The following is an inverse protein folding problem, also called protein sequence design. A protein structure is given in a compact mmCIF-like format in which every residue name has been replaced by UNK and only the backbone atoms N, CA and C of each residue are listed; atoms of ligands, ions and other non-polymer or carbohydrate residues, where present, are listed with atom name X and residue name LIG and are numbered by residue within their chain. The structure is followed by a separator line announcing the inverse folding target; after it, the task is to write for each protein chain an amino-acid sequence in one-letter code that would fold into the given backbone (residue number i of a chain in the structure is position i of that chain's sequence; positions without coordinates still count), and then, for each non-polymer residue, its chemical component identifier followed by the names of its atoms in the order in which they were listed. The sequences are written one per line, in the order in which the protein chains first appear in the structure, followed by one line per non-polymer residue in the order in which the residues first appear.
data_IF_419662294625
#
_entry.id   IF_419662294625
#
_cell.length_a   1.000
_cell.length_b   1.000
_cell.length_c   1.000
_cell.angle_alpha   90.00
_cell.angle_beta   90.00
_cell.angle_gamma   90.00
#
_symmetry.space_group_name_H-M   'P 1'
#
loop_
_entity.id
_entity.type
_entity.pdbx_description
1 polymer ?
#
# COMPACT_ATOMS: atom_id res chain seq x y z
N UNK A 1 1.90 9.66 -9.38
CA UNK A 1 2.90 9.21 -9.85
C UNK A 1 2.46 7.59 -9.64
N UNK A 2 1.79 6.47 -8.77
CA UNK A 2 1.49 5.48 -9.10
C UNK A 2 0.21 4.82 -10.31
N UNK A 3 -0.82 5.84 -10.61
CA UNK A 3 -1.30 5.92 -11.96
C UNK A 3 -0.58 5.77 -12.86
N UNK A 4 0.79 6.92 -13.20
CA UNK A 4 1.06 7.30 -13.92
C UNK A 4 2.32 6.26 -14.33
N UNK A 5 3.23 5.18 -13.45
CA UNK A 5 3.44 4.22 -13.58
C UNK A 5 3.17 3.15 -14.22
N UNK A 6 1.55 2.90 -13.62
CA UNK A 6 1.22 1.52 -13.75
C UNK A 6 0.43 2.01 -15.73
N UNK A 7 0.77 3.49 -15.88
CA UNK A 7 -0.15 3.49 -17.34
C UNK A 7 0.81 3.07 -18.08
N UNK A 8 2.32 3.67 -17.82
CA UNK A 8 3.71 3.37 -18.68
C UNK A 8 3.96 1.84 -18.42
N UNK A 9 3.24 1.43 -17.97
CA UNK A 9 3.91 -0.12 -17.87
C UNK A 9 2.55 -1.00 -18.37
N UNK A 10 1.78 -0.74 -18.15
CA UNK A 10 0.40 -1.45 -19.56
C UNK A 10 1.24 -1.46 -20.66
N UNK A 11 1.20 0.31 -21.12
CA UNK A 11 1.70 0.62 -22.26
C UNK A 11 2.64 -0.12 -22.86
N UNK A 12 4.30 -0.58 -22.05
CA UNK A 12 5.25 -1.26 -22.48
C UNK A 12 4.92 -3.26 -22.51
N UNK A 13 3.94 -3.37 -21.88
CA UNK A 13 2.83 -4.58 -22.19
C UNK A 13 2.44 -5.11 -23.49
N UNK A 14 1.67 -4.25 -24.07
CA UNK A 14 1.02 -3.88 -24.73
C UNK A 14 1.62 -3.72 -26.34
N UNK A 15 2.94 -3.01 -26.59
CA UNK A 15 3.81 -2.90 -27.43
C UNK A 15 4.81 -3.55 -28.10
N UNK A 16 4.78 -4.52 -28.93
CA UNK A 16 5.42 -5.24 -29.21
C UNK A 16 7.07 -4.59 -30.15
N UNK A 17 7.14 -3.78 -30.59
CA UNK A 17 8.33 -3.42 -31.01
C UNK A 17 9.28 -2.23 -30.34
N UNK A 18 8.70 -1.67 -29.20
CA UNK A 18 9.49 -0.54 -28.47
C UNK A 18 8.86 -1.11 -26.72
N UNK A 19 9.24 -2.53 -26.77
CA UNK A 19 8.78 -3.23 -25.54
C UNK A 19 10.26 -2.86 -24.32
N UNK A 20 11.46 -2.77 -25.01
CA UNK A 20 12.62 -2.82 -23.79
C UNK A 20 12.89 -0.99 -23.23
N UNK A 21 12.36 -0.04 -24.30
CA UNK A 21 12.41 1.13 -23.94
C UNK A 21 11.35 1.60 -23.03
N UNK A 22 10.15 1.25 -23.13
CA UNK A 22 8.87 1.49 -22.47
C UNK A 22 9.05 0.79 -20.88
N UNK A 23 9.49 0.09 -21.29
CA UNK A 23 9.68 -1.16 -19.93
C UNK A 23 10.86 -0.59 -19.19
N UNK A 24 12.28 0.29 -19.53
CA UNK A 24 13.37 1.08 -19.03
C UNK A 24 12.43 2.05 -18.00
N UNK A 25 11.77 3.07 -19.10
CA UNK A 25 11.29 4.58 -18.44
C UNK A 25 9.81 3.83 -17.31
N UNK A 26 9.11 3.25 -18.32
CA UNK A 26 8.24 2.07 -16.56
C UNK A 26 8.71 1.90 -15.32
N UNK A 27 10.28 1.26 -15.29
CA UNK A 27 11.07 1.16 -14.18
C UNK A 27 11.34 2.37 -13.69
N UNK A 28 11.81 3.45 -14.42
CA UNK A 28 11.88 5.19 -14.23
C UNK A 28 10.71 5.51 -13.37
N UNK A 29 9.93 5.34 -13.69
CA UNK A 29 8.04 5.62 -13.25
C UNK A 29 8.15 5.34 -11.74
N UNK A 30 8.41 3.86 -11.66
CA UNK A 30 8.72 3.31 -10.41
C UNK A 30 9.28 3.54 -9.79
N UNK A 31 10.44 3.39 -9.98
CA UNK A 31 11.52 4.40 -9.31
C UNK A 31 11.50 5.26 -8.38
N UNK A 32 10.78 6.15 -8.90
CA UNK A 32 10.78 7.87 -8.76
C UNK A 32 9.71 7.66 -7.89
N UNK A 33 8.01 6.30 -7.90
CA UNK A 33 7.74 6.55 -7.08
C UNK A 33 8.25 5.78 -5.67
N UNK A 34 9.24 4.90 -5.65
CA UNK A 34 9.64 4.26 -4.75
C UNK A 34 10.84 5.42 -4.38
N UNK A 35 11.00 6.73 -4.54
CA UNK A 35 11.41 7.54 -3.57
C UNK A 35 10.69 8.38 -3.00
N UNK A 36 9.04 8.24 -3.32
CA UNK A 36 8.21 8.84 -2.64
C UNK A 36 7.69 7.68 -1.42
N UNK A 37 7.65 6.53 -1.61
CA UNK A 37 7.31 5.64 -0.76
C UNK A 37 8.00 4.42 -0.68
N UNK A 38 8.84 3.81 0.23
CA UNK A 38 9.81 2.63 -0.58
C UNK A 38 8.88 1.24 -0.36
N UNK A 39 7.44 0.58 -0.63
CA UNK A 39 6.41 -0.09 -0.43
C UNK A 39 6.69 -0.24 -1.50
N UNK A 40 7.13 -0.01 -2.56
CA UNK A 40 7.30 -0.51 -4.04
C UNK A 40 8.64 -0.69 -4.67
N UNK A 41 9.67 -0.57 -3.79
CA UNK A 41 11.19 -1.60 -3.58
C UNK A 41 11.18 -3.05 -4.34
N UNK A 42 10.22 -3.42 -3.47
CA UNK A 42 10.36 -4.87 -3.97
C UNK A 42 9.10 -5.46 -4.50
N UNK A 43 8.68 -4.60 -5.56
CA UNK A 43 7.75 -4.70 -7.01
C UNK A 43 8.52 -5.45 -8.00
N UNK A 44 9.89 -5.24 -8.37
CA UNK A 44 10.18 -6.12 -8.92
C UNK A 44 10.01 -7.63 -9.07
N UNK A 45 10.06 -8.25 -7.99
CA UNK A 45 9.45 -9.20 -7.42
C UNK A 45 8.11 -9.67 -8.14
N UNK A 46 7.29 -9.09 -7.24
CA UNK A 46 6.25 -9.32 -7.89
C UNK A 46 5.77 -8.82 -9.66
N UNK A 47 6.63 -8.30 -10.09
CA UNK A 47 6.93 -8.15 -11.42
C UNK A 47 7.44 -9.13 -12.41
N UNK A 48 8.33 -9.93 -11.36
CA UNK A 48 8.45 -11.49 -12.05
C UNK A 48 7.95 -12.19 -12.17
N UNK A 49 6.99 -12.64 -10.62
CA UNK A 49 5.70 -13.45 -10.54
C UNK A 49 4.74 -13.11 -12.03
N UNK A 50 4.57 -12.00 -12.08
CA UNK A 50 3.17 -11.79 -13.57
C UNK A 50 3.81 -11.94 -14.53
N UNK A 51 5.22 -11.64 -15.04
CA UNK A 51 5.81 -11.91 -16.37
C UNK A 51 5.76 -13.31 -16.45
N UNK A 52 6.32 -14.29 -15.37
CA UNK A 52 6.21 -15.93 -15.46
C UNK A 52 4.92 -16.35 -15.75
N UNK A 53 3.76 -15.53 -15.19
CA UNK A 53 2.56 -16.03 -15.49
C UNK A 53 2.12 -15.75 -16.84
N UNK A 54 2.42 -14.14 -17.63
CA UNK A 54 1.78 -13.95 -18.33
C UNK A 54 2.72 -14.68 -19.85
N UNK A 55 3.97 -14.26 -19.83
CA UNK A 55 4.81 -15.04 -20.82
C UNK A 55 4.80 -16.77 -20.50
N UNK A 56 3.90 -17.11 -19.97
CA UNK A 56 4.27 -18.55 -19.67
C UNK A 56 5.30 -19.47 -19.38
N UNK A 57 6.96 -18.72 -18.90
CA UNK A 57 8.28 -19.37 -18.66
C UNK A 57 9.20 -19.18 -19.72
N UNK A 58 8.45 -18.28 -20.87
CA UNK A 58 9.39 -17.93 -22.07
C UNK A 58 10.33 -16.77 -21.63
N UNK A 59 11.43 -17.72 -20.87
CA UNK A 59 12.60 -17.05 -20.36
C UNK A 59 13.31 -16.01 -21.37
N UNK A 60 13.10 -15.88 -22.78
CA UNK A 60 13.96 -14.91 -23.98
C UNK A 60 13.28 -13.62 -23.66
N UNK A 61 12.08 -13.97 -23.34
CA UNK A 61 11.00 -12.80 -22.91
C UNK A 61 10.85 -12.18 -21.68
N UNK A 62 11.16 -13.13 -20.50
CA UNK A 62 11.06 -12.61 -19.18
C UNK A 62 12.22 -12.09 -18.51
N UNK A 63 13.51 -12.43 -19.09
CA UNK A 63 14.36 -11.63 -18.73
C UNK A 63 14.94 -10.83 -19.05
N UNK A 64 15.13 -10.23 -20.42
CA UNK A 64 15.04 -8.82 -20.31
C UNK A 64 14.29 -7.83 -20.15
N UNK A 65 12.86 -8.27 -19.82
CA UNK A 65 11.95 -7.64 -19.56
C UNK A 65 12.18 -7.22 -18.13
N UNK A 66 12.43 -8.01 -17.42
CA UNK A 66 12.75 -8.02 -15.85
C UNK A 66 13.92 -6.75 -15.64
N UNK A 67 15.12 -7.35 -16.58
CA UNK A 67 16.22 -6.46 -16.29
C UNK A 67 16.13 -5.13 -16.82
N UNK A 68 15.44 -4.86 -17.74
CA UNK A 68 15.00 -3.35 -18.29
C UNK A 68 14.14 -2.79 -16.94
N UNK A 69 13.24 -3.37 -16.55
CA UNK A 69 12.46 -2.48 -15.43
C UNK A 69 13.21 -2.67 -14.04
N UNK A 70 14.20 -3.33 -13.79
CA UNK A 70 15.18 -3.32 -12.85
C UNK A 70 15.97 -2.23 -12.55
N UNK A 71 16.45 -2.10 -14.17
CA UNK A 71 17.71 -1.07 -14.53
C UNK A 71 17.09 0.16 -14.02
N UNK A 72 15.70 0.03 -14.77
CA UNK A 72 14.86 1.69 -15.10
C UNK A 72 14.68 2.18 -13.36
N UNK A 73 13.99 1.19 -12.50
CA UNK A 73 13.91 1.43 -11.07
C UNK A 73 15.36 1.85 -10.56
N UNK A 74 16.43 0.66 -10.84
CA UNK A 74 17.83 1.15 -9.86
C UNK A 74 18.16 2.73 -10.32
N UNK A 75 18.33 3.17 -11.95
CA UNK A 75 18.40 4.14 -12.22
C UNK A 75 18.00 5.57 -11.38
N UNK A 76 17.11 5.28 -11.17
CA UNK A 76 16.16 6.37 -10.41
C UNK A 76 16.58 6.65 -9.14
N UNK A 77 16.26 5.41 -8.40
CA UNK A 77 17.02 5.20 -7.09
C UNK A 77 18.53 5.23 -6.67
N UNK A 78 19.06 5.07 -7.35
CA UNK A 78 21.16 4.98 -7.16
C UNK A 78 21.02 6.64 -6.77
N UNK A 79 21.31 7.54 -7.25
CA UNK A 79 21.33 8.91 -6.74
C UNK A 79 20.85 9.14 -5.65
N UNK A 80 19.83 9.02 -4.90
CA UNK A 80 19.29 8.74 -3.61
C UNK A 80 20.14 8.11 -2.77
N UNK A 81 20.64 6.65 -3.13
CA UNK A 81 21.16 5.71 -2.63
C UNK A 81 23.04 5.99 -2.28
N UNK A 82 23.44 6.36 -3.16
CA UNK A 82 24.72 6.92 -2.70
C UNK A 82 24.82 7.99 -2.22
N UNK A 83 23.97 9.17 -2.54
CA UNK A 83 24.00 10.54 -1.31
C UNK A 83 23.30 9.80 -0.18
N UNK A 84 23.40 8.47 -0.13
CA UNK A 84 23.13 8.34 1.48
C UNK A 84 24.10 7.73 2.02
N UNK A 85 24.72 6.72 0.81
CA UNK A 85 25.85 5.81 1.01
C UNK A 85 27.37 6.96 1.67
N UNK A 86 27.06 7.82 0.17
CA UNK A 86 28.11 8.82 1.04
C UNK A 86 28.23 9.99 2.34
N UNK A 87 27.15 9.87 3.11
CA UNK A 87 26.74 10.50 4.48
C UNK A 87 26.58 9.59 5.64
N UNK A 88 26.38 7.95 5.46
CA UNK A 88 26.20 7.13 6.57
C UNK A 88 26.97 6.05 6.51
N UNK A 89 27.90 5.89 5.15
CA UNK A 89 28.55 4.68 4.67
C UNK A 89 27.68 3.65 4.92
N UNK A 90 26.33 3.51 4.51
CA UNK A 90 25.33 2.44 4.77
C UNK A 90 24.49 2.60 3.29
N UNK A 91 24.51 1.72 2.58
CA UNK A 91 23.24 1.00 1.76
C UNK A 91 22.45 0.99 2.40
N UNK A 92 21.34 2.86 2.02
CA UNK A 92 20.24 3.01 2.51
C UNK A 92 19.54 3.25 0.74
N UNK A 93 18.54 2.07 0.38
CA UNK A 93 17.80 3.07 -1.05
C UNK A 93 17.13 3.77 -0.78
N UNK A 94 16.36 4.08 0.11
CA UNK A 94 15.70 5.28 0.04
C UNK A 94 15.40 5.65 1.41
N UNK A 95 15.09 5.14 2.15
CA UNK A 95 14.70 5.57 3.96
C UNK A 95 15.33 4.37 4.49
N UNK A 96 16.43 4.94 6.06
CA UNK A 96 16.30 3.99 6.95
C UNK A 96 15.23 4.36 8.15
N UNK A 97 14.21 3.43 7.79
CA UNK A 97 13.46 3.49 9.07
C UNK A 97 12.88 1.60 8.61
N UNK A 98 13.13 0.88 8.49
CA UNK A 98 13.24 -0.41 7.67
C UNK A 98 12.90 -1.33 8.92
N UNK A 99 14.33 -0.95 9.96
CA UNK A 99 14.20 -2.22 10.87
C UNK A 99 13.19 -1.43 11.91
N UNK A 100 13.24 -0.15 12.44
CA UNK A 100 12.24 0.22 13.67
C UNK A 100 10.79 -0.22 12.95
N UNK A 101 10.55 -0.44 11.88
CA UNK A 101 9.00 -0.53 11.19
C UNK A 101 8.61 -2.26 11.38
N UNK A 102 9.78 -3.00 10.63
CA UNK A 102 9.72 -4.47 10.67
C UNK A 102 9.52 -4.82 12.76
N UNK A 103 10.72 -4.17 13.14
CA UNK A 103 11.16 -4.47 14.95
C UNK A 103 9.21 -4.75 15.68
N UNK A 104 8.70 -3.82 15.36
CA UNK A 104 7.58 -4.10 15.81
C UNK A 104 5.99 -4.86 15.57
N UNK A 105 6.68 -5.86 14.68
CA UNK A 105 5.93 -6.80 14.01
C UNK A 105 6.88 -7.96 14.84
N UNK A 106 8.07 -7.74 15.28
CA UNK A 106 8.51 -9.04 16.17
C UNK A 106 8.36 -8.66 18.23
N UNK A 107 7.56 -7.55 18.07
CA UNK A 107 7.86 -7.46 20.05
C UNK A 107 6.86 -8.77 20.28
N UNK A 108 5.33 -8.56 20.06
CA UNK A 108 4.42 -8.76 20.84
C UNK A 108 3.38 -9.76 19.61
N UNK A 109 2.54 -10.36 19.63
CA UNK A 109 1.50 -10.47 18.60
C UNK A 109 0.43 -9.03 19.13
N UNK A 110 0.02 -8.06 18.02
CA UNK A 110 -0.38 -7.40 17.77
C UNK A 110 -1.94 -7.85 17.75
N UNK A 111 -3.22 -6.98 17.89
CA UNK A 111 -4.42 -7.41 18.02
C UNK A 111 -4.74 -6.56 16.68
N UNK A 112 -6.09 -7.28 15.89
CA UNK A 112 -5.95 -6.33 14.42
C UNK A 112 -7.23 -5.35 15.05
N UNK A 113 -7.05 -4.20 14.83
CA UNK A 113 -7.43 -3.36 14.99
C UNK A 113 -7.44 -2.08 13.92
N UNK A 114 -8.32 -2.16 13.20
CA UNK A 114 -8.09 -1.29 11.96
C UNK A 114 -8.39 0.62 12.50
N UNK A 115 -9.41 0.93 13.49
CA UNK A 115 -9.50 1.59 13.97
C UNK A 115 -8.58 2.55 15.20
N UNK A 116 -7.43 1.71 15.32
CA UNK A 116 -6.58 2.11 16.51
C UNK A 116 -5.23 2.34 15.66
N UNK A 117 -4.59 3.45 16.25
CA UNK A 117 -2.99 3.49 15.82
C UNK A 117 -1.98 2.63 17.01
N UNK A 118 -2.27 1.20 16.34
CA UNK A 118 -1.31 0.47 17.67
C UNK A 118 0.34 0.51 17.68
N UNK A 119 0.53 1.04 16.63
CA UNK A 119 2.52 1.34 16.37
C UNK A 119 2.41 2.07 17.88
N UNK A 120 1.28 3.50 17.95
CA UNK A 120 2.04 4.02 19.13
C UNK A 120 1.97 3.24 20.73
N UNK A 121 0.86 2.18 20.83
CA UNK A 121 1.00 0.96 22.18
C UNK A 121 2.35 0.63 21.90
N UNK A 122 2.85 -0.02 21.24
CA UNK A 122 3.91 -1.03 20.86
C UNK A 122 5.27 0.01 21.14
N UNK A 123 5.49 1.29 20.68
CA UNK A 123 6.37 2.40 20.58
C UNK A 123 6.38 2.92 22.05
N UNK A 124 5.51 3.16 22.53
CA UNK A 124 5.61 3.83 24.17
C UNK A 124 5.81 2.99 25.35
N UNK A 125 5.44 1.51 24.98
CA UNK A 125 5.89 0.32 26.03
C UNK A 125 7.14 -0.01 25.83
N UNK A 126 7.38 -0.49 24.11
CA UNK A 126 8.80 -1.08 23.55
C UNK A 126 9.68 -0.58 22.94
N UNK A 127 9.22 0.34 22.42
CA UNK A 127 10.41 1.34 21.49
C UNK A 127 10.74 2.40 22.55
N UNK A 128 9.99 3.49 23.30
CA UNK A 128 10.95 3.84 24.35
C UNK A 128 12.10 3.80 25.06
N UNK A 129 11.97 2.58 25.59
CA UNK A 129 12.95 2.35 26.14
C UNK A 129 14.05 2.21 25.21
N UNK A 130 14.51 1.66 24.13
CA UNK A 130 15.65 1.53 23.13
C UNK A 130 15.46 3.01 22.56
N UNK A 131 14.73 3.61 22.47
CA UNK A 131 14.74 5.53 22.21
C UNK A 131 15.81 6.07 23.22
N UNK A 132 15.33 5.66 24.84
CA UNK A 132 16.10 6.45 25.70
C UNK A 132 17.54 6.00 25.76
N UNK A 133 17.58 4.61 25.71
CA UNK A 133 18.69 4.23 25.47
C UNK A 133 19.90 4.93 24.95
N UNK A 134 19.37 4.60 23.47
CA UNK A 134 20.26 5.05 22.36
C UNK A 134 20.45 7.24 22.31
N UNK A 135 19.56 7.59 22.37
CA UNK A 135 19.37 8.82 22.52
C UNK A 135 19.58 9.67 24.23
N UNK A 136 19.74 9.15 25.25
CA UNK A 136 19.48 9.64 26.54
C UNK A 136 19.09 10.99 26.71
N UNK A 137 17.20 10.73 26.04
CA UNK A 137 16.59 11.49 25.94
C UNK A 137 15.17 10.64 26.63
N UNK A 138 14.92 11.95 27.32
CA UNK A 138 13.57 10.87 28.51
C UNK A 138 11.68 10.76 27.74
N UNK A 139 12.16 11.91 26.86
CA UNK A 139 10.82 12.20 26.10
C UNK A 139 10.92 12.37 24.37
N UNK A 140 9.65 11.62 23.93
CA UNK A 140 10.13 11.77 22.41
C UNK A 140 9.99 12.86 21.76
N UNK A 141 11.39 13.06 20.87
CA UNK A 141 11.17 14.45 20.32
C UNK A 141 11.41 14.04 18.68
N UNK A 142 10.62 14.37 17.80
CA UNK A 142 11.04 13.56 16.09
C UNK A 142 12.28 13.89 15.60
N UNK A 143 12.83 15.85 16.12
CA UNK A 143 14.18 15.96 15.84
C UNK A 143 15.01 14.84 16.30
N UNK A 144 15.29 14.43 17.55
CA UNK A 144 16.02 13.53 17.85
C UNK A 144 16.01 12.19 16.92
N UNK A 145 14.44 11.90 16.55
CA UNK A 145 14.94 10.28 15.51
C UNK A 145 15.14 10.83 14.27
N UNK A 146 15.68 11.81 13.70
CA UNK A 146 16.15 12.22 12.24
C UNK A 146 17.54 12.51 13.11
N UNK A 147 17.81 13.06 14.27
CA UNK A 147 19.21 12.94 14.87
C UNK A 147 20.31 11.76 14.48
N UNK A 148 19.18 10.82 15.23
CA UNK A 148 19.63 9.56 15.71
C UNK A 148 19.46 8.47 14.93
N UNK A 149 18.84 8.62 13.69
CA UNK A 149 18.55 7.85 12.85
C UNK A 149 19.10 6.19 12.48
N UNK A 150 20.66 6.77 12.77
CA UNK A 150 21.32 5.32 12.57
C UNK A 150 21.48 4.36 13.65
N UNK A 151 21.46 4.89 14.69
CA UNK A 151 21.95 4.46 15.53
C UNK A 151 20.32 3.75 16.55
N UNK A 152 19.31 4.41 16.48
CA UNK A 152 17.82 4.21 16.46
C UNK A 152 17.88 2.59 15.33
N UNK A 153 18.30 3.21 14.09
CA UNK A 153 18.11 1.61 13.37
C UNK A 153 18.99 0.70 13.96
N UNK A 154 20.06 0.92 13.97
CA UNK A 154 21.08 -0.41 14.75
C UNK A 154 20.67 -0.89 15.78
N UNK A 155 20.05 -0.46 16.84
CA UNK A 155 19.05 -0.92 17.81
C UNK A 155 18.13 -1.65 17.60
N UNK A 156 17.23 -1.08 16.81
CA UNK A 156 16.01 -1.86 16.70
C UNK A 156 16.21 -3.12 15.19
N UNK A 157 17.37 -3.26 15.04
CA UNK A 157 17.77 -4.30 13.65
C UNK A 157 18.32 -5.27 14.90
N UNK A 158 19.25 -4.77 15.81
CA UNK A 158 19.61 -5.79 16.82
C UNK A 158 18.51 -6.79 17.42
N UNK A 159 17.37 -6.15 18.11
CA UNK A 159 16.49 -6.28 18.84
C UNK A 159 15.17 -7.66 17.63
N UNK A 160 15.18 -6.58 16.49
CA UNK A 160 14.32 -7.43 15.64
C UNK A 160 14.80 -8.89 15.39
N UNK A 161 16.06 -8.72 15.40
CA UNK A 161 16.93 -9.94 14.81
C UNK A 161 16.97 -10.86 16.07
N UNK A 162 16.99 -10.36 17.38
CA UNK A 162 16.85 -11.35 18.56
C UNK A 162 15.42 -12.17 18.59
N UNK A 163 14.46 -11.02 18.66
CA UNK A 163 13.42 -11.61 19.01
C UNK A 163 12.76 -12.28 17.19
N UNK A 164 13.09 -12.62 16.21
CA UNK A 164 13.06 -13.28 15.30
C UNK A 164 13.80 -14.50 15.32
N UNK A 165 15.19 -14.86 15.94
CA UNK A 165 15.76 -16.07 16.35
C UNK A 165 14.85 -16.66 17.39
N UNK A 166 14.26 -15.89 18.45
CA UNK A 166 14.25 -16.29 19.59
C UNK A 166 12.24 -16.60 19.71
N UNK A 167 11.96 -16.38 18.93
CA UNK A 167 10.07 -16.19 19.20
C UNK A 167 9.68 -15.63 17.34
N UNK A 168 10.13 -16.38 16.04
CA UNK A 168 9.78 -16.45 14.96
C UNK A 168 8.22 -16.14 15.00
N UNK A 169 7.19 -17.02 15.54
CA UNK A 169 5.87 -16.92 15.82
C UNK A 169 5.41 -15.92 15.95
N UNK A 170 5.68 -15.04 16.13
CA UNK A 170 4.93 -13.80 16.60
C UNK A 170 5.32 -13.12 15.28
N UNK A 171 5.75 -12.71 14.44
CA UNK A 171 6.33 -12.14 13.25
C UNK A 171 5.37 -12.69 12.12
N UNK A 172 5.74 -14.26 12.10
CA UNK A 172 4.78 -15.37 11.03
C UNK A 172 3.02 -14.85 11.39
N UNK A 173 2.72 -14.60 12.51
CA UNK A 173 1.71 -14.29 12.82
C UNK A 173 0.73 -13.21 12.84
N UNK A 174 1.58 -12.15 13.09
CA UNK A 174 1.41 -10.47 13.01
C UNK A 174 1.64 -10.10 11.07
N UNK A 175 2.39 -11.02 10.52
CA UNK A 175 2.34 -10.96 9.05
C UNK A 175 1.25 -11.41 8.38
N UNK A 176 0.44 -12.61 9.41
CA UNK A 176 -1.01 -13.34 8.38
C UNK A 176 -1.97 -12.02 8.85
N UNK A 177 -1.98 -12.22 9.87
CA UNK A 177 -2.94 -11.22 10.51
C UNK A 177 -3.33 -9.98 9.95
N UNK A 178 -1.69 -9.22 9.87
CA UNK A 178 -1.94 -7.54 9.10
C UNK A 178 -2.40 -8.18 7.07
N UNK A 179 -1.89 -9.27 7.36
CA UNK A 179 -2.58 -9.89 5.94
C UNK A 179 -3.69 -9.33 5.23
N UNK A 180 -4.49 -11.00 6.16
CA UNK A 180 -5.78 -10.63 6.47
C UNK A 180 -6.54 -9.72 6.70
N UNK A 181 -6.45 -8.91 7.33
CA UNK A 181 -7.21 -7.42 7.77
C UNK A 181 -6.93 -6.74 6.70
N UNK A 182 -5.96 -6.76 6.03
CA UNK A 182 -5.91 -5.76 5.27
C UNK A 182 -6.61 -5.60 3.88
N UNK A 183 -7.42 -7.19 3.52
CA UNK A 183 -8.31 -7.32 2.54
C UNK A 183 -9.79 -7.54 3.45
N UNK A 184 -9.81 -7.59 4.67
CA UNK A 184 -11.02 -7.68 5.03
C UNK A 184 -11.66 -6.71 6.32
N UNK A 185 -10.71 -5.72 6.60
CA UNK A 185 -10.54 -4.83 6.96
C UNK A 185 -10.68 -3.49 6.66
N UNK A 186 -11.60 -2.15 7.41
CA UNK A 186 -11.42 -1.08 6.74
C UNK A 186 -11.67 0.44 8.03
N UNK A 187 -10.92 0.98 8.07
CA UNK A 187 -10.79 1.77 9.19
C UNK A 187 -11.97 3.14 8.74
N UNK A 188 -12.50 3.42 9.49
CA UNK A 188 -13.67 4.99 9.84
C UNK A 188 -12.73 6.18 10.08
N UNK A 189 -12.03 5.89 10.67
CA UNK A 189 -11.52 6.77 12.04
C UNK A 189 -11.00 8.11 10.56
N UNK A 190 -10.28 7.79 9.26
CA UNK A 190 -9.61 8.94 8.59
C UNK A 190 -10.93 9.69 7.91
N UNK A 191 -11.96 9.22 7.44
CA UNK A 191 -13.62 10.10 7.44
C UNK A 191 -13.66 11.08 8.51
N UNK A 192 -13.44 10.32 9.63
CA UNK A 192 -13.92 11.22 10.82
C UNK A 192 -12.75 12.78 10.77
N UNK A 193 -11.51 11.92 10.80
CA UNK A 193 -10.29 13.33 11.00
C UNK A 193 -11.14 14.31 10.11
N UNK A 194 -11.09 13.82 8.78
CA UNK A 194 -11.71 14.69 7.80
C UNK A 194 -12.72 15.62 8.01
N UNK A 195 -14.07 15.00 8.24
CA UNK A 195 -14.83 15.48 8.64
C UNK A 195 -15.00 16.68 10.06
N UNK A 196 -13.84 16.16 11.10
CA UNK A 196 -14.21 17.17 12.32
C UNK A 196 -12.84 18.31 11.84
N UNK A 197 -12.02 17.89 10.85
CA UNK A 197 -10.91 19.08 10.30
C UNK A 197 -12.31 20.11 9.54
N UNK A 198 -13.19 19.46 8.99
CA UNK A 198 -14.53 20.89 7.80
C UNK A 198 -15.39 21.53 9.19
N UNK A 199 -15.90 20.73 10.39
CA UNK A 199 -16.36 21.82 11.15
C UNK A 199 -15.88 23.23 12.05
N UNK A 200 -16.09 24.18 11.35
CA UNK A 200 -15.55 25.26 11.44
C UNK A 200 -15.45 25.74 13.37
N UNK A 201 -16.21 25.32 14.01
CA UNK A 201 -16.49 25.71 15.48
C UNK A 201 -15.48 24.79 16.83
N UNK A 202 -14.51 23.80 15.81
CA UNK A 202 -13.97 23.20 17.11
C UNK A 202 -12.99 23.47 16.87
N UNK A 203 -12.67 24.05 18.16
CA UNK A 203 -11.73 24.82 18.58
C UNK A 203 -10.17 23.97 19.14
N UNK A 204 -10.20 22.63 18.94
CA UNK A 204 -9.22 22.01 18.92
C UNK A 204 -9.88 20.53 18.77
N UNK A 205 -9.03 19.55 17.81
CA UNK A 205 -9.35 18.40 18.01
C UNK A 205 -7.57 17.20 18.10
N UNK A 206 -7.57 17.03 19.31
CA UNK A 206 -6.46 16.10 19.35
C UNK A 206 -6.72 14.89 18.59
N UNK A 207 -6.03 14.82 17.78
CA UNK A 207 -6.12 13.61 17.04
C UNK A 207 -5.51 12.33 17.48
N UNK A 208 -4.15 12.71 18.12
CA UNK A 208 -3.69 11.78 18.86
C UNK A 208 -4.51 10.53 20.32
N UNK A 209 -5.53 11.17 20.88
CA UNK A 209 -6.51 11.10 21.96
C UNK A 209 -7.59 10.05 21.23
N UNK A 210 -7.70 10.47 19.54
CA UNK A 210 -8.46 9.19 18.61
C UNK A 210 -8.33 8.34 18.38
N UNK A 211 -7.00 8.31 18.22
CA UNK A 211 -6.49 6.89 17.83
C UNK A 211 -5.58 6.38 18.68
N UNK A 212 -6.25 6.52 19.90
CA UNK A 212 -5.16 5.73 21.17
C UNK A 212 -6.32 4.89 20.89
N UNK A 213 -5.45 3.88 20.98
CA UNK A 213 -6.13 2.06 21.77
C UNK A 213 -7.01 2.34 22.84
N UNK A 214 -8.32 1.73 22.39
CA UNK A 214 -9.10 2.24 24.17
C UNK A 214 -9.78 3.21 24.16
N UNK A 215 -9.52 4.18 23.15
CA UNK A 215 -10.96 5.58 23.11
C UNK A 215 -11.82 5.22 21.90
N UNK A 216 -13.24 5.41 22.61
CA UNK A 216 -14.67 4.94 22.14
C UNK A 216 -14.18 5.41 20.65
N UNK A 217 -14.28 4.66 20.02
CA UNK A 217 -14.46 4.79 18.46
C UNK A 217 -15.54 4.95 18.12
N UNK A 218 -16.97 5.81 19.34
CA UNK A 218 -18.38 5.87 18.38
C UNK A 218 -18.52 7.46 17.98
N UNK A 219 -18.02 7.34 16.61
CA UNK A 219 -17.43 8.73 15.80
C UNK A 219 -19.36 8.81 15.21
N UNK A 220 -20.01 8.11 14.33
CA UNK A 220 -20.77 7.94 13.63
C UNK A 220 -21.66 7.15 14.97
N UNK A 221 -23.10 7.55 13.86
CA UNK A 221 -24.08 6.96 14.36
C UNK A 221 -23.92 5.21 14.18
N UNK A 222 -23.95 4.02 14.85
CA UNK A 222 -23.54 3.07 14.41
C UNK A 222 -24.17 2.58 12.84
N UNK A 223 -24.67 3.04 12.18
CA UNK A 223 -25.42 2.99 10.86
C UNK A 223 -24.96 3.19 9.68
N UNK A 224 -24.09 4.69 9.84
CA UNK A 224 -22.83 4.92 8.89
C UNK A 224 -22.54 4.74 8.97
N UNK A 225 -21.40 3.95 10.12
CA UNK A 225 -20.10 2.99 10.66
C UNK A 225 -20.18 1.37 9.61
N UNK A 226 -21.61 1.13 10.00
CA UNK A 226 -21.67 -0.42 8.93
C UNK A 226 -22.55 -0.28 7.86
N UNK A 227 -23.35 1.03 6.83
CA UNK A 227 -22.99 0.96 5.77
C UNK A 227 -21.79 0.98 5.01
N UNK A 228 -20.45 1.68 5.87
CA UNK A 228 -19.41 1.86 5.20
C UNK A 228 -19.10 0.35 5.11
N UNK A 229 -18.52 -0.32 6.10
CA UNK A 229 -18.53 -1.66 6.24
C UNK A 229 -18.74 -2.40 5.29
N UNK A 230 -20.20 -2.51 5.01
CA UNK A 230 -21.26 -3.15 3.87
C UNK A 230 -20.83 -2.72 2.64
N UNK A 231 -20.77 -1.72 2.40
CA UNK A 231 -20.10 -1.44 0.80
C UNK A 231 -18.42 -1.72 0.95
N UNK A 232 -17.79 -1.61 1.54
CA UNK A 232 -16.61 -2.25 1.58
C UNK A 232 -16.28 -3.17 1.52
N UNK A 233 -17.31 -4.35 1.72
CA UNK A 233 -17.74 -5.93 1.70
C UNK A 233 -17.69 -6.12 0.31
N UNK A 234 -18.94 -5.11 0.04
CA UNK A 234 -19.37 -5.45 -1.70
C UNK A 234 -18.28 -5.69 -2.26
N UNK A 235 -17.49 -4.15 -2.23
CA UNK A 235 -16.93 -3.93 -3.67
C UNK A 235 -15.46 -4.98 -3.25
N UNK A 236 -15.46 -5.62 -2.41
CA UNK A 236 -14.63 -6.71 -2.02
C UNK A 236 -14.97 -7.74 -2.98
N UNK A 237 -15.91 -8.07 -2.80
CA UNK A 237 -16.83 -9.18 -3.26
C UNK A 237 -16.85 -9.19 -4.77
N UNK A 238 -17.24 -8.34 -5.45
CA UNK A 238 -16.94 -7.58 -6.95
C UNK A 238 -15.51 -7.25 -7.57
N UNK A 239 -14.82 -7.13 -6.19
CA UNK A 239 -13.24 -7.17 -6.78
C UNK A 239 -12.94 -8.87 -7.15
N UNK A 240 -13.23 -9.54 -5.85
CA UNK A 240 -12.89 -11.25 -6.35
C UNK A 240 -13.30 -11.51 -7.81
N UNK A 241 -14.69 -11.18 -7.86
CA UNK A 241 -15.35 -11.26 -9.28
C UNK A 241 -14.40 -10.77 -10.52
N UNK A 242 -14.07 -9.76 -10.19
CA UNK A 242 -12.83 -8.66 -11.14
C UNK A 242 -12.17 -9.50 -11.70
N UNK A 243 -11.47 -9.83 -10.76
CA UNK A 243 -10.05 -10.46 -10.59
C UNK A 243 -10.14 -11.83 -11.76
N UNK A 244 -10.95 -12.81 -10.99
CA UNK A 244 -11.41 -13.92 -11.47
C UNK A 244 -11.52 -14.00 -12.54
N UNK A 245 -12.48 -13.26 -13.31
CA UNK A 245 -13.05 -13.02 -14.72
C UNK A 245 -11.89 -12.23 -15.29
N UNK A 246 -10.79 -11.50 -14.93
CA UNK A 246 -9.58 -11.07 -15.74
C UNK A 246 -8.40 -12.41 -15.60
N UNK A 247 -8.57 -13.59 -14.78
CA UNK A 247 -7.59 -14.17 -14.59
C UNK A 247 -8.14 -15.34 -16.28
N UNK A 248 -9.64 -15.34 -16.09
CA UNK A 248 -10.08 -16.69 -17.03
C UNK A 248 -9.71 -15.76 -18.55
N UNK A 249 -9.77 -14.13 -18.48
CA UNK A 249 -9.71 -13.85 -20.23
C UNK A 249 -8.40 -13.49 -20.38
N UNK A 250 -7.43 -13.66 -19.14
CA UNK A 250 -5.67 -13.10 -19.09
C UNK A 250 -5.87 -11.71 -19.91
N UNK A 251 -6.39 -11.38 -18.20
CA UNK A 251 -6.31 -9.67 -19.48
C UNK A 251 -5.24 -9.01 -18.61
N UNK A 252 -4.31 -8.42 -19.09
CA UNK A 252 -3.11 -7.84 -18.53
C UNK A 252 -2.45 -6.92 -17.80
N UNK A 253 -3.67 -5.68 -18.60
CA UNK A 253 -3.46 -4.67 -17.77
C UNK A 253 -4.57 -5.04 -15.97
N UNK A 254 -5.72 -5.83 -15.91
CA UNK A 254 -6.11 -6.15 -14.50
C UNK A 254 -5.29 -6.82 -13.86
N UNK A 255 -4.78 -7.94 -14.52
CA UNK A 255 -3.67 -9.13 -14.10
C UNK A 255 -2.37 -8.30 -13.29
N UNK A 256 -1.67 -7.07 -13.83
CA UNK A 256 -0.84 -6.33 -13.31
C UNK A 256 -1.19 -5.50 -12.20
N UNK A 257 -2.44 -4.81 -11.97
CA UNK A 257 -3.10 -4.28 -11.44
C UNK A 257 -3.37 -5.24 -10.22
N UNK A 258 -3.06 -6.05 -10.62
CA UNK A 258 -3.68 -7.25 -9.21
C UNK A 258 -1.92 -7.49 -8.57
N UNK A 259 -1.19 -7.54 -9.43
CA UNK A 259 0.37 -7.98 -9.28
C UNK A 259 0.60 -6.63 -8.20
N UNK A 260 0.15 -5.54 -8.49
CA UNK A 260 0.91 -4.49 -7.61
C UNK A 260 0.30 -4.07 -6.22
N UNK A 261 -1.05 -4.59 -6.36
CA UNK A 261 -1.94 -4.71 -5.04
C UNK A 261 -1.57 -5.63 -4.32
N UNK A 262 -1.06 -6.64 -4.50
CA UNK A 262 -0.34 -7.77 -4.15
C UNK A 262 0.53 -7.17 -3.42
N UNK A 263 1.84 -6.19 -4.04
CA UNK A 263 2.81 -5.87 -3.50
C UNK A 263 2.50 -4.85 -2.31
N UNK A 264 1.57 -3.92 -2.44
CA UNK A 264 1.48 -3.21 -1.50
C UNK A 264 0.62 -4.10 -0.09
N UNK A 265 0.05 -4.79 -0.41
CA UNK A 265 -0.73 -5.64 0.68
C UNK A 265 0.51 -6.32 1.41
N UNK A 266 1.62 -7.40 0.56
CA UNK A 266 2.47 -7.73 1.59
C UNK A 266 3.60 -7.04 1.90
N UNK A 267 3.89 -5.37 1.48
CA UNK A 267 4.46 -4.38 1.98
C UNK A 267 3.98 -3.86 3.09
N UNK A 268 3.05 -4.22 3.64
CA UNK A 268 2.13 -3.54 4.37
C UNK A 268 2.09 -5.09 5.54
N UNK A 269 1.81 -5.95 5.10
CA UNK A 269 1.96 -7.01 5.78
C UNK A 269 2.88 -7.43 6.70
N UNK A 270 4.41 -7.19 5.93
CA UNK A 270 5.25 -7.17 6.47
C UNK A 270 5.64 -6.37 7.68
N UNK A 271 5.31 -5.12 7.67
CA UNK A 271 5.00 -3.87 8.62
C UNK A 271 4.64 -3.44 9.18
N UNK A 272 4.13 -2.54 9.72
CA UNK A 272 2.60 -2.86 11.21
C UNK A 272 1.70 -1.98 10.09
N UNK A 273 0.67 -2.78 10.02
CA UNK A 273 -0.62 -2.04 9.32
C UNK A 273 -0.94 -1.04 9.94
N UNK A 274 -0.79 0.18 10.18
CA UNK A 274 -1.65 1.70 10.71
C UNK A 274 -2.68 1.68 9.93
N UNK A 275 -3.57 2.06 10.68
CA UNK A 275 -4.88 2.53 10.01
C UNK A 275 -4.96 3.46 9.01
N UNK A 276 -3.82 4.13 8.88
CA UNK A 276 -3.87 5.14 7.60
C UNK A 276 -3.08 3.93 6.19
N UNK A 277 -3.53 3.23 6.30
CA UNK A 277 -2.79 2.39 4.96
C UNK A 277 -3.99 1.27 4.44
N UNK A 278 -4.93 1.37 5.07
CA UNK A 278 -6.09 0.46 4.84
C UNK A 278 -6.96 1.02 3.59
N UNK A 279 -6.28 2.36 3.04
CA UNK A 279 -7.21 3.35 2.05
C UNK A 279 -6.73 3.01 1.18
N UNK A 280 -5.08 2.41 0.83
CA UNK A 280 -4.39 2.47 0.03
C UNK A 280 -4.87 1.48 -1.07
N UNK A 281 -5.94 0.23 -0.50
CA UNK A 281 -6.37 -1.09 -1.42
C UNK A 281 -7.69 -0.10 -2.62
N UNK A 282 -8.60 0.76 -1.63
CA UNK A 282 -9.48 1.25 -2.27
C UNK A 282 -9.67 1.60 -3.84
N UNK A 283 -8.53 2.49 -4.25
CA UNK A 283 -8.88 2.69 -5.48
C UNK A 283 -8.61 1.21 -6.46
N UNK A 284 -7.51 0.32 -6.19
CA UNK A 284 -7.53 -0.95 -6.87
C UNK A 284 -9.00 -1.74 -6.61
N UNK A 285 -9.85 -1.77 -5.27
CA UNK A 285 -10.89 -2.49 -5.08
C UNK A 285 -11.82 -2.10 -5.73
N UNK A 286 -11.95 -0.53 -6.51
CA UNK A 286 -12.81 0.05 -7.06
C UNK A 286 -12.77 -0.32 -8.97
N UNK A 287 -11.17 -0.47 -9.12
CA UNK A 287 -11.17 -0.55 -10.13
C UNK A 287 -11.53 -2.02 -10.94
N UNK A 288 -11.24 -3.11 -9.85
CA UNK A 288 -11.56 -4.52 -9.72
C UNK A 288 -13.20 -4.82 -9.94
N UNK A 289 -14.05 -4.37 -9.24
CA UNK A 289 -15.36 -4.14 -9.32
C UNK A 289 -15.76 -3.47 -10.37
N UNK A 290 -15.63 -2.58 -10.90
CA UNK A 290 -15.76 -1.81 -12.45
C UNK A 290 -15.65 -2.67 -13.33
N UNK A 291 -14.39 -3.40 -13.13
CA UNK A 291 -14.52 -4.07 -14.48
C UNK A 291 -15.21 -5.93 -14.42
N UNK A 292 -15.60 -6.05 -13.19
CA UNK A 292 -16.32 -6.85 -13.01
C UNK A 292 -17.62 -6.44 -13.56
N UNK A 293 -18.47 -5.59 -13.40
CA UNK A 293 -19.68 -4.94 -13.61
C UNK A 293 -19.40 -4.70 -15.27
N UNK A 294 -18.78 -3.93 -15.92
CA UNK A 294 -18.47 -4.31 -17.08
C UNK A 294 -18.82 -4.97 -17.93
N UNK A 295 -17.84 -6.34 -17.47
CA UNK A 295 -17.39 -7.88 -18.11
C UNK A 295 -18.85 -8.48 -18.00
N UNK A 296 -19.78 -7.59 -17.05
CA UNK A 296 -21.49 -8.43 -16.09
C UNK A 296 -22.40 -7.97 -17.85
N UNK A 297 -22.66 -6.91 -17.67
CA UNK A 297 -22.96 -5.59 -18.53
C UNK A 297 -22.86 -6.35 -20.23
N UNK A 298 -21.71 -6.74 -20.27
CA UNK A 298 -21.40 -7.08 -22.07
C UNK A 298 -22.16 -8.39 -21.90
N UNK A 299 -22.08 -9.50 -21.40
CA UNK A 299 -22.61 -10.68 -21.66
C UNK A 299 -23.59 -10.44 -22.03
N UNK A 300 -24.61 -9.61 -21.26
CA UNK A 300 -26.13 -8.85 -21.76
C UNK A 300 -26.28 -8.41 -23.38
N UNK A 301 -25.39 -8.42 -24.23
CA UNK A 301 -25.58 -7.51 -25.38
C UNK A 301 -24.83 -8.58 -26.47
N UNK A 302 -25.17 -9.44 -27.40
CA UNK A 302 -24.46 -10.60 -28.26
C UNK A 302 -24.32 -9.99 -29.40
N UNK A 303 -24.15 -8.67 -29.41
CA UNK A 303 -23.55 -8.05 -31.05
C UNK A 303 -22.10 -7.10 -30.34
N UNK A 304 -21.48 -7.57 -29.51
CA UNK A 304 -20.49 -6.24 -29.20
C UNK A 304 -19.54 -6.81 -29.15
N UNK A 305 -18.30 -6.81 -30.38
CA UNK A 305 -17.11 -7.18 -30.67
C UNK A 305 -16.10 -7.28 -30.29
N UNK A 306 -15.25 -8.19 -30.41
CA UNK A 306 -14.27 -8.89 -30.10
C UNK A 306 -13.02 -7.25 -29.71
N UNK A 307 -12.39 -7.93 -28.07
CA UNK A 307 -11.55 -7.23 -27.42
C UNK A 307 -12.40 -6.08 -26.80
N UNK A 308 -12.53 -6.10 -25.25
CA UNK A 308 -12.72 -4.52 -24.63
C UNK A 308 -11.38 -4.19 -24.47
N UNK A 309 -10.88 -3.32 -25.21
CA UNK A 309 -10.31 -2.25 -25.46
C UNK A 309 -10.93 -1.59 -23.83
N UNK A 310 -10.10 -1.45 -22.75
CA UNK A 310 -9.94 -0.88 -21.76
C UNK A 310 -9.77 0.44 -22.42
N UNK A 311 -10.78 1.24 -22.88
CA UNK A 311 -10.54 2.59 -23.32
C UNK A 311 -9.81 3.30 -22.11
N UNK A 312 -9.02 4.36 -22.67
CA UNK A 312 -8.51 5.11 -21.39
C UNK A 312 -9.68 5.82 -20.36
N UNK A 313 -10.38 6.20 -21.80
CA UNK A 313 -11.94 6.95 -20.78
C UNK A 313 -12.71 6.08 -19.79
N UNK A 314 -12.93 4.90 -19.26
CA UNK A 314 -13.38 3.79 -19.08
C UNK A 314 -12.32 3.97 -17.08
N UNK A 315 -10.89 3.84 -17.64
CA UNK A 315 -10.48 3.77 -16.38
C UNK A 315 -10.37 5.11 -15.88
N UNK A 316 -10.27 6.39 -16.58
CA UNK A 316 -10.72 7.44 -16.32
C UNK A 316 -12.49 7.66 -15.39
N UNK A 317 -12.97 7.38 -16.07
CA UNK A 317 -14.74 7.21 -15.63
C UNK A 317 -14.26 6.22 -13.71
N UNK A 318 -13.88 5.65 -14.13
CA UNK A 318 -13.48 4.53 -12.74
C UNK A 318 -12.60 5.12 -11.70
N UNK A 319 -11.59 6.31 -12.01
CA UNK A 319 -10.80 7.52 -11.29
C UNK A 319 -12.01 8.48 -10.81
N UNK A 320 -12.44 8.90 -11.82
CA UNK A 320 -13.38 9.76 -11.66
C UNK A 320 -14.45 9.02 -10.60
N UNK A 321 -15.58 8.34 -10.62
CA UNK A 321 -15.95 7.81 -9.26
C UNK A 321 -15.31 7.60 -8.47
N UNK A 322 -13.94 7.01 -8.39
CA UNK A 322 -13.31 6.55 -7.16
C UNK A 322 -12.54 8.29 -6.71
N UNK A 323 -12.62 9.08 -7.04
CA UNK A 323 -12.32 10.63 -6.74
C UNK A 323 -13.54 11.38 -6.37
N UNK A 324 -14.77 10.74 -6.93
CA UNK A 324 -16.18 11.32 -6.91
C UNK A 324 -16.75 10.59 -5.36
N UNK A 325 -16.74 9.34 -5.15
CA UNK A 325 -17.30 8.69 -3.92
C UNK A 325 -16.18 9.20 -3.01
N UNK A 326 -15.16 9.43 -3.09
CA UNK A 326 -13.93 10.40 -2.25
C UNK A 326 -14.64 11.49 -1.59
N UNK A 327 -15.04 12.43 -2.65
CA UNK A 327 -16.31 13.84 -2.97
C UNK A 327 -17.31 13.93 -2.35
N UNK A 328 -18.41 12.54 -2.74
CA UNK A 328 -19.45 12.57 -2.65
C UNK A 328 -19.32 12.37 -0.71
N UNK A 329 -18.47 11.18 -0.28
CA UNK A 329 -18.37 11.23 1.03
C UNK A 329 -17.89 12.45 1.97
N UNK A 330 -17.15 13.17 1.04
CA UNK A 330 -16.62 14.56 1.42
C UNK A 330 -18.19 15.60 1.24
N UNK A 331 -19.00 15.83 0.50
CA UNK A 331 -20.11 16.68 0.06
C UNK A 331 -21.26 16.30 0.53
N UNK A 332 -21.92 14.88 0.75
CA UNK A 332 -22.80 14.44 0.87
C UNK A 332 -23.17 14.13 2.85
N UNK A 333 -22.37 14.54 3.36
CA UNK A 333 -22.72 14.50 4.99
C UNK A 333 -22.79 15.69 5.42
N UNK A 334 -23.50 16.79 5.07
CA UNK A 334 -23.36 18.22 5.63
C UNK A 334 -24.76 17.54 6.93
N UNK A 335 -23.91 17.86 8.03
CA UNK A 335 -24.98 17.45 9.16
C UNK A 335 -26.40 17.04 8.91
N UNK A 336 -25.97 15.62 9.61
CA UNK A 336 -27.18 14.87 9.87
C UNK A 336 -26.89 14.39 11.51
#
# INVERSE_FOLDING_TARGET
MVILSSYVTVLALEKKEAQTALLLLSGICWGLTTLIRPTTLILPVFFLVFLVFYFKKDTKKIVPSIMMFSLGMLLAVFPQTCKNYSKTHRMIPVNAQAWTVLWANTVERGEVSQNHFNWLNVWSSKGMPIYQRVTNEESYYFLNIIKYNMELEDAFKAEAISHLIHQPQVFVKNVAQNFGSFFMNINSVTINIFQALQERDRDFIDIREWVRPGHPQGFHPMLAQRLFEVLHFLLLLLSVFGITIAFLRKEKTVLFLFCMFLCFAFAHAITTADFMYYYIKMPFFIFFAGYAITCAAQMKTPHWCESVELNFGHLALVILLSLEFILLYLVFLPAV
#
